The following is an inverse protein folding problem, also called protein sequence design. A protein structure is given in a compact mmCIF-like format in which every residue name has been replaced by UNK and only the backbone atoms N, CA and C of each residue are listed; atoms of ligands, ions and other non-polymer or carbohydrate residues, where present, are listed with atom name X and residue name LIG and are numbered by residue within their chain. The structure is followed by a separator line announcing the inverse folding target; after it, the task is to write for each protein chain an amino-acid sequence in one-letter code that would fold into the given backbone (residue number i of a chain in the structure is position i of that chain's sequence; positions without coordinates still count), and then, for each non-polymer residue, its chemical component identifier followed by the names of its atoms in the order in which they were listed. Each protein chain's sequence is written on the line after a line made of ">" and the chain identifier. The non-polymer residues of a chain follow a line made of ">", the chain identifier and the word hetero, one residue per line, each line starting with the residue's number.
data_IF_701708342323
#
_entry.id   IF_701708342323
#
_cell.length_a   1.000
_cell.length_b   1.000
_cell.length_c   1.000
_cell.angle_alpha   90.00
_cell.angle_beta   90.00
_cell.angle_gamma   90.00
#
_symmetry.space_group_name_H-M   'P 1'
#
loop_
_entity.id
_entity.type
_entity.pdbx_description
1 polymer ?
#
# COMPACT_ATOMS: atom_id res chain seq x y z
N UNK A 1 -21.34 17.72 3.74
CA UNK A 1 -20.00 16.38 4.03
C UNK A 1 -19.12 16.80 4.17
N UNK A 2 -18.08 16.38 5.59
CA UNK A 2 -16.78 16.82 5.52
C UNK A 2 -15.80 15.73 4.71
N UNK A 3 -15.77 16.14 3.64
CA UNK A 3 -14.51 14.82 2.87
C UNK A 3 -13.40 14.89 3.96
N UNK A 4 -13.26 13.52 4.26
CA UNK A 4 -12.42 13.39 5.51
C UNK A 4 -11.26 13.26 4.32
N UNK A 5 -10.19 13.99 3.98
CA UNK A 5 -9.22 13.73 2.96
C UNK A 5 -8.46 13.20 3.54
N UNK A 6 -7.87 11.89 4.76
CA UNK A 6 -6.83 11.79 4.83
C UNK A 6 -5.59 10.94 3.88
N UNK A 7 -4.62 10.88 4.40
CA UNK A 7 -3.87 10.26 3.26
C UNK A 7 -3.29 9.10 3.90
N UNK A 8 -2.51 7.76 3.81
CA UNK A 8 -2.06 6.65 4.05
C UNK A 8 -0.85 5.98 3.78
N UNK A 9 0.10 6.18 4.58
CA UNK A 9 1.44 5.67 4.74
C UNK A 9 1.45 4.16 5.22
N UNK A 10 1.58 3.66 4.07
CA UNK A 10 2.36 1.97 4.67
C UNK A 10 3.59 1.82 4.52
N UNK A 11 4.49 1.60 5.40
CA UNK A 11 5.91 0.95 5.42
C UNK A 11 6.06 -0.59 4.89
N UNK A 12 6.65 -1.05 4.06
CA UNK A 12 6.92 -2.40 3.49
C UNK A 12 8.17 -2.86 4.08
N UNK A 13 8.74 -4.15 4.93
CA UNK A 13 10.06 -4.03 5.17
C UNK A 13 10.23 -5.95 4.89
N UNK A 14 11.51 -5.70 4.35
CA UNK A 14 11.43 -7.23 3.72
C UNK A 14 11.24 -8.40 4.09
N UNK A 15 11.25 -8.77 5.68
CA UNK A 15 10.41 -9.84 6.16
C UNK A 15 9.15 -9.96 6.10
N UNK A 16 8.33 -8.91 5.86
CA UNK A 16 6.95 -8.99 5.74
C UNK A 16 6.41 -10.48 4.91
N UNK A 17 5.21 -11.14 4.95
CA UNK A 17 4.68 -11.41 4.07
C UNK A 17 4.05 -10.67 3.04
N UNK A 18 4.14 -11.34 1.60
CA UNK A 18 3.20 -11.12 0.58
C UNK A 18 1.77 -11.10 0.51
N UNK A 19 1.27 -12.22 0.75
CA UNK A 19 0.06 -11.98 1.11
C UNK A 19 -0.57 -11.52 2.68
N UNK A 20 0.14 -11.26 3.92
CA UNK A 20 -0.35 -9.99 4.27
C UNK A 20 -0.15 -8.47 3.97
N UNK A 21 0.76 -8.06 2.79
CA UNK A 21 0.48 -6.90 2.37
C UNK A 21 -0.61 -6.70 1.21
N UNK A 22 -0.95 -7.75 0.87
CA UNK A 22 -1.37 -7.78 -0.09
C UNK A 22 -3.07 -7.49 0.94
N UNK A 23 -3.56 -8.05 1.36
CA UNK A 23 -4.62 -8.42 1.98
C UNK A 23 -4.86 -7.06 2.93
N UNK A 24 -3.84 -6.15 3.36
CA UNK A 24 -3.75 -4.83 4.21
C UNK A 24 -3.96 -3.70 3.02
N UNK A 25 -3.05 -3.57 1.98
CA UNK A 25 -3.63 -2.79 0.33
C UNK A 25 -5.38 -3.01 0.22
N UNK A 26 -5.71 -4.39 0.18
CA UNK A 26 -6.71 -4.77 -0.19
C UNK A 26 -8.22 -4.13 0.52
N UNK A 27 -7.59 -3.97 2.20
CA UNK A 27 -8.62 -3.76 3.07
C UNK A 27 -8.75 -2.19 3.39
N UNK A 28 -7.50 -1.76 2.89
CA UNK A 28 -7.47 -0.46 3.06
C UNK A 28 -8.24 0.69 1.84
N UNK A 29 -7.88 -0.22 0.79
CA UNK A 29 -8.81 0.32 -0.53
C UNK A 29 -10.11 0.31 -0.33
N UNK A 30 -10.78 -0.48 0.19
CA UNK A 30 -12.28 -1.40 0.77
C UNK A 30 -13.05 -0.45 1.93
N UNK A 31 -12.06 0.59 2.48
CA UNK A 31 -12.84 1.15 3.21
C UNK A 31 -14.24 2.14 3.12
N UNK A 32 -14.90 2.46 4.04
CA UNK A 32 -16.21 2.57 3.61
C UNK A 32 -15.78 4.29 3.32
N UNK A 33 -14.63 4.89 3.78
CA UNK A 33 -13.93 6.41 3.06
C UNK A 33 -12.96 5.75 2.42
N UNK A 34 -12.71 5.81 1.36
CA UNK A 34 -11.62 5.59 0.91
C UNK A 34 -10.25 6.62 1.17
N UNK A 35 -9.09 6.67 1.60
CA UNK A 35 -8.07 7.46 1.85
C UNK A 35 -7.78 8.34 0.05
N UNK A 36 -7.79 9.65 0.46
CA UNK A 36 -7.59 10.61 -0.95
C UNK A 36 -6.04 10.06 -1.59
N UNK A 37 -4.88 9.82 -0.65
CA UNK A 37 -3.81 9.46 -0.75
C UNK A 37 -3.06 8.25 -0.14
N UNK A 38 -2.72 7.00 -1.16
CA UNK A 38 -2.00 6.47 -0.48
C UNK A 38 -0.38 6.01 -0.91
N UNK A 39 0.47 5.90 0.03
CA UNK A 39 1.83 6.12 -0.35
C UNK A 39 1.98 4.65 0.50
N UNK A 40 2.97 4.08 -0.35
CA UNK A 40 3.88 2.64 0.15
C UNK A 40 5.14 3.66 0.51
N UNK A 41 6.28 2.99 1.21
CA UNK A 41 7.69 3.20 1.08
C UNK A 41 8.18 1.64 2.14
N UNK A 42 9.14 1.67 0.90
CA UNK A 42 9.95 0.42 0.84
C UNK A 42 11.07 0.25 1.64
N UNK A 43 10.99 0.23 2.94
CA UNK A 43 12.01 0.25 3.93
C UNK A 43 13.09 -0.44 3.23
N UNK A 44 14.13 -0.44 2.55
CA UNK A 44 14.80 -1.15 2.02
C UNK A 44 14.42 -1.81 0.87
N UNK A 45 15.92 -2.98 0.36
CA UNK A 45 15.09 -4.09 -0.47
C UNK A 45 14.19 -4.89 -0.03
N UNK A 46 13.33 -4.90 -1.04
CA UNK A 46 11.55 -6.17 -0.75
C UNK A 46 12.59 -7.28 -1.41
N UNK A 47 11.81 -8.34 -1.36
CA UNK A 47 11.95 -9.68 -1.86
C UNK A 47 10.77 -9.55 -3.05
N UNK A 48 11.65 -10.31 -4.25
CA UNK A 48 10.93 -10.32 -4.84
C UNK A 48 9.25 -10.94 -5.23
N UNK A 49 8.19 -11.54 -4.45
CA UNK A 49 6.84 -11.36 -3.58
C UNK A 49 6.35 -10.30 -3.37
N UNK A 50 6.75 -9.64 -2.38
CA UNK A 50 6.49 -8.13 -2.24
C UNK A 50 6.73 -7.05 -3.41
N UNK A 51 7.72 -7.54 -4.08
CA UNK A 51 7.88 -6.46 -5.38
C UNK A 51 6.36 -6.59 -6.90
N UNK A 52 6.21 -8.28 -6.26
CA UNK A 52 5.00 -8.59 -7.39
C UNK A 52 3.47 -7.84 -6.58
N UNK A 53 3.68 -8.16 -5.78
CA UNK A 53 2.44 -7.31 -4.90
C UNK A 53 2.33 -5.95 -5.47
N UNK A 54 3.26 -4.87 -5.11
CA UNK A 54 3.33 -3.94 -4.93
C UNK A 54 3.06 -3.23 -7.10
N UNK A 55 4.06 -4.09 -7.66
CA UNK A 55 3.81 -3.98 -9.30
C UNK A 55 2.30 -4.51 -9.61
N UNK A 56 1.46 -5.33 -9.12
CA UNK A 56 0.04 -5.65 -9.53
C UNK A 56 -0.94 -4.02 -8.78
N UNK A 57 -0.58 -3.74 -7.43
CA UNK A 57 -1.02 -2.71 -7.10
C UNK A 57 -0.58 -1.25 -7.51
N UNK A 58 0.17 -0.95 -7.88
CA UNK A 58 0.32 0.08 -9.09
C UNK A 58 -0.50 0.44 -9.37
N UNK A 59 -1.39 0.04 -9.66
CA UNK A 59 -2.88 1.06 -11.05
C UNK A 59 -3.39 1.54 -9.65
N UNK A 60 -3.73 0.88 -8.69
CA UNK A 60 -4.65 1.60 -7.64
C UNK A 60 -3.38 2.47 -6.35
N UNK A 61 -2.50 2.15 -6.67
CA UNK A 61 -1.58 2.80 -5.70
C UNK A 61 -1.04 4.13 -6.29
N UNK A 62 -1.14 5.19 -5.99
CA UNK A 62 -0.64 6.41 -6.86
C UNK A 62 0.85 6.74 -6.29
N UNK A 63 1.45 6.43 -5.29
CA UNK A 63 2.84 6.46 -4.88
C UNK A 63 3.49 5.37 -4.12
N UNK A 64 4.43 4.47 -4.85
CA UNK A 64 5.29 3.80 -4.06
C UNK A 64 6.50 4.38 -4.29
N UNK A 65 7.31 4.78 -2.88
CA UNK A 65 8.75 4.96 -2.82
C UNK A 65 9.34 3.87 -2.28
N UNK A 66 10.87 4.37 -2.80
CA UNK A 66 11.85 3.05 -2.50
C UNK A 66 13.17 3.95 -2.20
#
# INVERSE_FOLDING_TARGET
>A
MIEQNYSVLMSVYRKEKAEYLQKSIDSMLSQTVPPQDFVIVCDGLLGDELNQVLQKKSRSIRNVFR
#
